data_IF_514782868561
#
_entry.id   IF_514782868561
#
_cell.length_a   1.000
_cell.length_b   1.000
_cell.length_c   1.000
_cell.angle_alpha   90.00
_cell.angle_beta   90.00
_cell.angle_gamma   90.00
#
_symmetry.space_group_name_H-M   'P 1'
#
loop_
_entity.id
_entity.type
_entity.pdbx_description
1 polymer ?
#
# COMPACT_ATOMS: atom_id res chain seq x y z
N UNK A 1 20.00 -9.57 12.92
CA UNK A 1 19.54 -9.13 11.45
C UNK A 1 17.92 -9.91 11.09
N UNK A 2 17.34 -8.96 10.13
CA UNK A 2 16.21 -9.63 10.17
C UNK A 2 16.29 -10.26 8.96
N UNK A 3 15.73 -11.24 8.46
CA UNK A 3 15.11 -12.40 6.76
C UNK A 3 14.53 -11.14 6.23
N UNK A 4 15.11 -11.97 4.80
CA UNK A 4 13.81 -11.22 3.68
C UNK A 4 12.67 -11.18 4.32
N UNK A 5 11.84 -12.36 4.73
CA UNK A 5 10.80 -12.91 5.03
C UNK A 5 10.20 -11.53 6.10
N UNK A 6 10.63 -11.30 7.08
CA UNK A 6 10.44 -10.45 7.93
C UNK A 6 10.61 -9.09 7.27
N UNK A 7 11.59 -8.86 6.91
CA UNK A 7 11.83 -7.79 6.10
C UNK A 7 10.58 -7.61 5.09
N UNK A 8 9.78 -7.85 4.24
CA UNK A 8 8.79 -7.65 3.58
C UNK A 8 7.21 -7.82 4.59
N UNK A 9 7.39 -8.72 5.93
CA UNK A 9 5.85 -8.27 6.64
C UNK A 9 6.23 -7.25 6.99
N UNK A 10 6.88 -6.45 7.37
CA UNK A 10 7.40 -5.19 7.77
C UNK A 10 6.71 -4.12 6.96
N UNK A 11 7.00 -4.52 5.63
CA UNK A 11 7.14 -3.70 4.64
C UNK A 11 5.16 -3.78 4.64
N UNK A 12 4.90 -4.90 4.49
CA UNK A 12 3.25 -5.05 3.98
C UNK A 12 2.47 -4.17 5.40
N UNK A 13 3.27 -4.36 6.89
CA UNK A 13 2.71 -3.68 7.82
C UNK A 13 2.27 -2.22 7.83
N UNK A 14 4.03 -1.83 7.09
CA UNK A 14 4.05 -0.22 7.01
C UNK A 14 2.45 -0.04 5.69
N UNK A 15 2.72 -0.56 4.91
CA UNK A 15 1.88 -0.54 3.43
C UNK A 15 0.35 -0.21 4.03
N UNK A 16 0.06 -1.22 4.66
CA UNK A 16 -1.44 -1.67 5.38
C UNK A 16 -1.62 -0.03 6.29
N UNK A 17 -0.87 -0.17 7.36
CA UNK A 17 -1.21 1.83 7.72
C UNK A 17 -1.45 2.68 7.20
N UNK A 18 -0.83 2.82 6.02
CA UNK A 18 -0.66 4.02 4.65
C UNK A 18 -2.44 3.89 4.14
N UNK A 19 -3.07 2.92 3.66
CA UNK A 19 -4.03 2.40 2.89
C UNK A 19 -4.92 2.71 3.75
N UNK A 20 -4.79 2.08 5.13
CA UNK A 20 -6.14 2.51 6.33
C UNK A 20 -6.02 3.66 6.49
N UNK A 21 -4.85 4.40 6.61
CA UNK A 21 -4.65 6.07 7.14
C UNK A 21 -5.47 6.80 6.25
N UNK A 22 -5.37 6.44 4.84
CA UNK A 22 -5.80 7.13 3.51
C UNK A 22 -7.52 6.89 3.51
N UNK A 23 -7.52 5.51 3.64
CA UNK A 23 -9.20 5.18 3.97
C UNK A 23 -10.03 5.71 4.62
N UNK A 24 -9.06 6.62 5.95
CA UNK A 24 -9.83 6.90 6.98
C UNK A 24 -9.65 8.42 7.16
N UNK A 25 -9.31 9.22 5.55
CA UNK A 25 -9.34 10.66 6.26
C UNK A 25 -8.07 11.01 6.77
N UNK A 26 -7.36 10.48 6.76
CA UNK A 26 -6.34 10.78 8.02
C UNK A 26 -5.36 12.55 7.11
N UNK A 27 -5.47 12.85 8.18
CA UNK A 27 -4.51 14.33 7.72
C UNK A 27 -3.44 14.40 6.52
N UNK A 28 -3.72 15.27 5.76
CA UNK A 28 -2.70 15.46 4.46
C UNK A 28 -1.34 14.90 5.33
N UNK A 29 -0.83 15.80 6.07
CA UNK A 29 0.27 16.12 6.46
C UNK A 29 1.08 14.83 6.96
N UNK A 30 0.25 13.89 7.84
CA UNK A 30 0.93 12.86 9.02
C UNK A 30 0.88 11.69 7.11
N UNK A 31 -0.54 11.56 6.78
CA UNK A 31 -0.46 10.92 5.45
C UNK A 31 0.65 10.93 4.39
N UNK A 32 1.27 12.08 3.88
CA UNK A 32 2.56 12.66 3.01
C UNK A 32 3.70 11.84 4.15
N UNK A 33 4.00 11.93 5.58
CA UNK A 33 5.20 11.70 5.74
C UNK A 33 5.14 10.50 5.74
N UNK A 34 4.18 9.30 6.36
CA UNK A 34 4.14 8.25 6.29
C UNK A 34 4.18 7.62 4.87
N UNK A 35 3.61 8.06 3.83
CA UNK A 35 3.83 7.83 2.59
C UNK A 35 5.42 7.58 2.41
N UNK A 36 5.89 8.86 2.39
CA UNK A 36 7.52 9.03 2.41
C UNK A 36 8.46 8.21 3.29
N UNK A 37 7.92 7.67 4.37
CA UNK A 37 8.36 6.74 4.99
C UNK A 37 8.17 5.63 4.69
N UNK A 38 7.49 5.24 3.49
CA UNK A 38 7.17 3.42 3.41
C UNK A 38 8.04 3.53 1.64
N UNK A 39 8.57 4.82 0.99
CA UNK A 39 8.72 5.38 -0.31
C UNK A 39 10.83 5.05 0.19
N UNK A 40 10.77 5.46 1.06
CA UNK A 40 12.24 5.35 1.54
C UNK A 40 12.61 3.62 1.54
N UNK A 41 11.64 3.04 3.06
CA UNK A 41 12.06 2.07 2.84
C UNK A 41 11.90 0.61 1.07
N UNK A 42 11.14 1.06 0.68
CA UNK A 42 10.90 0.21 -0.60
C UNK A 42 12.37 0.78 -1.29
N UNK A 43 12.27 1.82 -1.42
CA UNK A 43 13.80 2.28 -2.43
C UNK A 43 15.67 1.22 -1.90
N UNK A 44 15.30 1.29 -0.06
CA UNK A 44 16.46 0.74 0.56
C UNK A 44 16.70 -0.79 0.12
N UNK A 45 15.03 -1.02 -0.07
CA UNK A 45 15.07 -2.68 -0.33
C UNK A 45 15.74 -3.13 -1.50
N UNK A 46 15.36 -2.29 -2.56
CA UNK A 46 15.53 -2.43 -3.68
C UNK A 46 17.14 -2.31 -3.86
N UNK A 47 17.69 -1.14 -3.38
CA UNK A 47 19.20 -0.82 -3.58
C UNK A 47 19.82 -1.47 -2.97
N UNK A 48 19.70 -2.26 -1.82
CA UNK A 48 20.32 -3.53 -1.26
C UNK A 48 20.33 -4.74 -1.86
N UNK A 49 19.52 -5.09 -2.48
CA UNK A 49 19.15 -6.24 -3.32
C UNK A 49 18.43 -7.08 -2.77
N UNK A 50 17.46 -6.47 -1.85
CA UNK A 50 16.68 -7.45 -0.79
C UNK A 50 15.82 -8.26 -1.62
N UNK A 51 14.90 -7.24 -1.77
CA UNK A 51 13.76 -7.40 -3.00
C UNK A 51 13.85 -6.80 -4.47
N UNK A 52 13.61 -7.81 -5.41
CA UNK A 52 13.19 -7.32 -6.82
C UNK A 52 12.12 -6.22 -6.83
N UNK A 53 12.25 -5.22 -7.81
CA UNK A 53 11.20 -4.16 -8.19
C UNK A 53 9.83 -5.26 -8.78
N UNK A 54 10.06 -6.49 -9.12
CA UNK A 54 8.62 -7.16 -9.54
C UNK A 54 7.80 -7.61 -7.69
N UNK A 55 9.10 -7.98 -7.31
CA UNK A 55 8.35 -8.21 -6.01
C UNK A 55 7.78 -7.19 -5.00
N UNK A 56 8.17 -6.13 -4.80
CA UNK A 56 7.84 -4.61 -4.35
C UNK A 56 6.23 -4.38 -5.00
N UNK A 57 6.26 -4.40 -6.42
CA UNK A 57 5.00 -4.47 -6.93
C UNK A 57 4.17 -5.52 -6.47
N UNK A 58 4.52 -6.40 -6.63
CA UNK A 58 3.07 -7.92 -6.32
C UNK A 58 2.53 -7.47 -4.65
N UNK A 59 4.05 -6.89 -3.60
CA UNK A 59 3.08 -6.40 -2.12
C UNK A 59 2.47 -5.49 -1.96
N UNK A 60 3.01 -4.40 -3.03
CA UNK A 60 2.02 -2.99 -2.93
C UNK A 60 0.45 -3.36 -3.72
N UNK A 61 0.60 -3.94 -4.33
CA UNK A 61 -0.77 -4.33 -5.05
C UNK A 61 -1.71 -5.17 -4.01
N UNK A 62 -0.96 -6.01 -3.57
CA UNK A 62 -1.73 -7.25 -2.56
C UNK A 62 -2.23 -6.55 -1.59
N UNK A 63 -1.23 -5.47 -0.64
CA UNK A 63 -2.44 -5.17 0.36
C UNK A 63 -3.02 -3.64 0.04
N UNK A 64 -2.83 -3.14 -1.50
CA UNK A 64 -3.66 -2.33 -1.68
C UNK A 64 -5.02 -3.22 -1.82
N UNK A 65 -5.48 -4.21 -2.49
CA UNK A 65 -6.52 -4.90 -2.45
C UNK A 65 -7.07 -5.55 -1.09
N UNK A 66 -6.16 -5.62 -0.30
CA UNK A 66 -6.51 -5.97 1.04
C UNK A 66 -7.24 -4.78 1.65
N UNK A 67 -6.24 -4.14 1.61
CA UNK A 67 -6.94 -2.48 2.44
C UNK A 67 -8.25 -1.75 1.78
N UNK A 68 -8.47 -2.17 0.62
CA UNK A 68 -9.93 -1.81 -0.35
C UNK A 68 -10.89 -2.64 0.54
N UNK A 69 -11.25 -4.02 0.42
CA UNK A 69 -11.49 -4.84 0.89
C UNK A 69 -12.90 -4.89 0.16
N UNK A 70 -13.76 -5.92 0.40
CA UNK A 70 -14.96 -6.09 -0.27
C UNK A 70 -15.58 -5.20 -0.09
N UNK A 71 -15.88 -4.02 1.30
CA UNK A 71 -16.73 -3.35 2.19
C UNK A 71 -16.57 -2.07 1.02
N UNK A 72 -15.20 -1.87 0.55
CA UNK A 72 -15.09 -0.43 -0.69
C UNK A 72 -15.12 -0.48 -1.60
N UNK A 73 -14.78 -1.57 -2.09
CA UNK A 73 -15.00 -2.26 -3.38
C UNK A 73 -16.01 -1.53 -4.41
N UNK A 74 -17.12 -1.90 -3.47
CA UNK A 74 -18.81 -1.46 -4.34
C UNK A 74 -18.54 0.04 -4.19
N UNK A 75 -18.16 0.79 -3.04
CA UNK A 75 -18.49 2.23 -3.34
C UNK A 75 -17.13 2.82 -4.66
N UNK A 76 -16.25 2.02 -4.11
CA UNK A 76 -15.34 2.30 -5.69
C UNK A 76 -16.03 2.09 -6.76
N UNK A 77 -16.60 1.14 -7.14
CA UNK A 77 -17.38 1.03 -8.46
C UNK A 77 -18.05 2.06 -8.58
N UNK A 78 -19.18 2.21 -7.50
CA UNK A 78 -20.54 3.03 -7.75
C UNK A 78 -19.76 4.59 -8.23
N UNK A 79 -18.59 4.82 -7.61
CA UNK A 79 -17.99 6.68 -7.95
C UNK A 79 -17.37 6.64 -8.99
N UNK A 80 -17.01 5.19 -9.63
CA UNK A 80 -15.82 5.17 -10.84
C UNK A 80 -16.93 4.91 -11.93
N UNK A 81 -17.07 4.90 -11.70
CA UNK A 81 -17.99 4.98 -12.19
C UNK A 81 -17.10 5.00 -13.18
N UNK A 82 -17.05 4.21 -13.56
CA UNK A 82 -17.47 3.66 -14.40
C UNK A 82 -17.36 2.92 -14.24
N UNK A 83 -16.95 2.70 -14.24
CA UNK A 83 -17.41 2.16 -14.28
C UNK A 83 -17.69 2.22 -14.28
N UNK A 84 -18.23 2.27 -14.19
CA UNK A 84 -18.56 2.10 -14.85
C UNK A 84 -19.32 2.42 -14.75
N UNK A 85 -19.13 3.22 -14.82
CA UNK A 85 -19.76 3.57 -14.60
C UNK A 85 -20.13 3.58 -13.99
N UNK A 86 -20.47 4.26 -13.90
CA UNK A 86 -21.03 4.09 -13.49
C UNK A 86 -21.83 3.88 -13.42
N UNK A 87 -21.77 3.98 -13.89
CA UNK A 87 -22.67 3.09 -13.18
C UNK A 87 -22.75 2.95 -13.25
#
# INVERSE_FOLDING_TARGET
>A
MKTKSEVVAELRSMLADVFTAKASGEAYGRLARAHGYVDGYMRALLELGIVTKAELVDVVNAERERSSGPAMRPMADLTGVPAGVAA
#
